data_IF_847328555643
#
_entry.id   IF_847328555643
#
_cell.length_a   1.000
_cell.length_b   1.000
_cell.length_c   1.000
_cell.angle_alpha   90.00
_cell.angle_beta   90.00
_cell.angle_gamma   90.00
#
_symmetry.space_group_name_H-M   'P 1'
#
loop_
_entity.id
_entity.type
_entity.pdbx_description
1 polymer ?
#
# COMPACT_ATOMS: atom_id res chain seq x y z
N UNK A 1 7.44 63.93 -55.22
CA UNK A 1 7.81 64.62 -54.06
C UNK A 1 6.97 64.98 -53.43
N UNK A 2 6.11 63.50 -52.80
CA UNK A 2 5.97 62.93 -51.39
C UNK A 2 4.77 63.75 -50.49
N UNK A 3 3.77 62.61 -50.87
CA UNK A 3 2.17 62.03 -49.94
C UNK A 3 2.53 61.95 -48.93
N UNK A 4 2.39 62.72 -47.90
CA UNK A 4 2.27 62.70 -46.25
C UNK A 4 1.30 61.42 -45.57
N UNK A 5 0.95 60.73 -45.85
CA UNK A 5 0.42 59.28 -45.35
C UNK A 5 0.39 59.71 -43.59
N UNK A 6 -0.67 59.88 -43.37
CA UNK A 6 -1.72 59.93 -41.92
C UNK A 6 -1.75 58.00 -41.54
N UNK A 7 -0.43 57.30 -41.06
CA UNK A 7 -0.76 56.61 -40.54
C UNK A 7 -0.81 56.50 -39.03
N UNK A 8 -2.66 55.75 -38.68
CA UNK A 8 -2.88 55.47 -37.94
C UNK A 8 -2.56 54.38 -37.18
N UNK A 9 -2.09 53.95 -36.32
CA UNK A 9 -1.48 52.41 -35.33
C UNK A 9 -2.85 52.52 -34.46
N UNK A 10 -3.80 51.42 -34.78
CA UNK A 10 -4.59 50.75 -33.56
C UNK A 10 -3.87 49.91 -33.53
N UNK A 11 -2.63 49.83 -32.81
CA UNK A 11 -2.03 48.57 -31.78
C UNK A 11 -2.89 48.56 -31.03
N UNK A 12 -4.39 47.41 -31.09
CA UNK A 12 -4.77 46.44 -30.27
C UNK A 12 -4.19 45.87 -29.10
N UNK A 13 -3.95 46.27 -27.87
CA UNK A 13 -3.56 44.89 -26.78
C UNK A 13 -4.62 44.01 -26.87
N UNK A 14 -4.40 42.83 -27.52
CA UNK A 14 -5.23 41.69 -26.77
C UNK A 14 -5.29 41.48 -25.69
N UNK A 15 -6.85 41.95 -25.27
CA UNK A 15 -6.64 41.66 -23.49
C UNK A 15 -7.23 39.94 -23.46
N UNK A 16 -6.69 39.25 -22.17
CA UNK A 16 -6.83 38.08 -22.60
C UNK A 16 -7.89 37.87 -21.07
N UNK A 17 -8.75 37.89 -20.54
CA UNK A 17 -10.18 37.65 -19.93
C UNK A 17 -10.84 38.76 -19.31
N UNK A 18 -12.47 38.25 -18.58
CA UNK A 18 -13.07 39.24 -18.16
C UNK A 18 -12.53 39.89 -17.59
N UNK A 19 -12.06 40.07 -16.69
CA UNK A 19 -11.04 40.51 -15.68
C UNK A 19 -10.56 41.81 -16.41
N UNK A 20 -9.31 41.57 -17.18
CA UNK A 20 -8.55 42.62 -17.92
C UNK A 20 -9.69 43.60 -18.58
N UNK A 21 -10.44 43.03 -19.12
CA UNK A 21 -11.62 43.70 -19.90
C UNK A 21 -12.59 44.80 -18.85
N UNK A 22 -12.70 44.30 -18.04
CA UNK A 22 -13.74 45.23 -17.03
C UNK A 22 -12.76 46.09 -16.51
N UNK A 23 -11.21 45.98 -16.03
CA UNK A 23 -10.52 47.13 -15.45
C UNK A 23 -9.93 47.78 -16.42
N UNK A 24 -10.22 47.95 -17.64
CA UNK A 24 -9.80 48.69 -18.90
C UNK A 24 -10.90 49.76 -18.84
N UNK A 25 -12.15 49.02 -18.91
CA UNK A 25 -13.47 49.65 -19.41
C UNK A 25 -13.78 50.70 -18.05
N UNK A 26 -13.30 50.32 -16.37
CA UNK A 26 -13.45 51.06 -15.69
C UNK A 26 -12.74 52.53 -15.96
N UNK A 27 -11.68 52.27 -15.81
CA UNK A 27 -10.48 53.09 -16.56
C UNK A 27 -10.95 54.70 -17.23
N UNK A 28 -12.20 54.67 -18.30
CA UNK A 28 -12.08 55.13 -19.57
C UNK A 28 -13.56 55.95 -19.69
N UNK A 29 -13.35 57.07 -19.79
CA UNK A 29 -14.44 58.14 -19.75
C UNK A 29 -15.25 58.47 -21.29
N UNK A 30 -16.38 58.60 -21.55
CA UNK A 30 -16.62 59.38 -22.83
C UNK A 30 -16.68 60.89 -22.82
N UNK A 31 -15.75 60.88 -23.83
CA UNK A 31 -15.95 62.39 -24.33
C UNK A 31 -16.23 62.82 -25.73
N UNK A 32 -17.06 63.57 -26.23
CA UNK A 32 -17.86 63.53 -27.43
C UNK A 32 -17.88 62.48 -28.50
N UNK A 33 -18.39 61.61 -27.53
CA UNK A 33 -19.02 60.49 -28.45
C UNK A 33 -17.61 59.18 -28.45
N UNK A 34 -16.57 59.62 -27.89
CA UNK A 34 -14.96 58.43 -28.12
C UNK A 34 -14.64 58.12 -26.78
N UNK A 35 -14.35 56.71 -26.13
CA UNK A 35 -13.72 56.46 -24.72
C UNK A 35 -12.60 57.04 -25.36
N UNK A 36 -12.05 57.62 -24.13
CA UNK A 36 -11.00 58.31 -23.83
C UNK A 36 -10.33 57.63 -22.79
N UNK A 37 -9.25 57.22 -22.10
CA UNK A 37 -8.76 56.60 -21.04
C UNK A 37 -8.43 58.06 -19.85
N UNK A 38 -8.73 57.89 -18.63
CA UNK A 38 -8.96 58.87 -17.36
C UNK A 38 -7.63 59.13 -17.14
N UNK A 39 -6.49 57.92 -17.46
CA UNK A 39 -5.35 57.91 -16.85
C UNK A 39 -4.85 58.94 -17.25
N UNK A 40 -3.76 59.99 -16.32
CA UNK A 40 -2.99 61.05 -16.56
C UNK A 40 -2.00 60.51 -17.64
N UNK A 41 -1.99 61.89 -18.39
CA UNK A 41 -1.01 61.63 -20.08
C UNK A 41 0.28 62.12 -19.32
N UNK A 42 0.68 62.46 -18.14
CA UNK A 42 1.31 62.96 -17.52
C UNK A 42 2.03 62.24 -16.37
N UNK A 43 3.35 61.94 -16.16
CA UNK A 43 3.48 61.59 -14.99
C UNK A 43 3.43 62.37 -13.35
N UNK A 44 2.06 61.83 -13.21
CA UNK A 44 1.87 62.49 -11.75
C UNK A 44 2.49 61.32 -10.28
N UNK A 45 4.21 61.86 -10.28
CA UNK A 45 4.91 61.28 -8.85
C UNK A 45 3.84 61.96 -7.25
N UNK A 46 3.35 61.35 -6.65
CA UNK A 46 2.82 61.41 -5.75
C UNK A 46 3.80 62.71 -4.61
N UNK A 47 3.80 63.57 -4.76
CA UNK A 47 4.50 64.88 -3.86
C UNK A 47 5.71 65.08 -4.18
N UNK A 48 5.54 66.43 -4.83
CA UNK A 48 7.21 66.71 -5.12
C UNK A 48 8.40 66.01 -5.54
N UNK A 49 9.40 66.69 -6.45
CA UNK A 49 10.27 66.05 -6.49
C UNK A 49 11.39 66.28 -5.81
N UNK A 50 11.77 65.35 -5.34
CA UNK A 50 13.24 64.93 -4.54
C UNK A 50 14.28 65.63 -5.60
N UNK A 51 14.77 66.41 -4.82
CA UNK A 51 16.20 67.38 -5.97
C UNK A 51 16.58 65.61 -5.79
N UNK A 52 17.50 65.62 -6.82
CA UNK A 52 18.16 64.71 -7.41
C UNK A 52 19.39 64.65 -6.36
N UNK A 53 19.61 63.35 -5.37
CA UNK A 53 20.66 63.24 -4.88
C UNK A 53 20.34 62.16 -3.12
N UNK A 54 19.06 62.12 -2.36
CA UNK A 54 18.97 61.92 -1.29
C UNK A 54 18.93 60.06 -1.63
N UNK A 55 18.96 59.51 -0.82
CA UNK A 55 19.30 58.12 -0.18
C UNK A 55 18.23 57.57 0.48
N UNK A 56 17.47 58.48 0.69
CA UNK A 56 16.07 58.03 1.19
C UNK A 56 14.97 57.61 0.64
N UNK A 57 14.97 56.95 -0.29
CA UNK A 57 13.55 56.81 -1.07
C UNK A 57 13.00 55.02 -1.21
N UNK A 58 13.98 54.45 -0.13
CA UNK A 58 13.77 52.79 -0.02
C UNK A 58 12.15 52.87 0.52
N UNK A 59 12.13 53.66 2.07
CA UNK A 59 11.35 53.38 2.95
C UNK A 59 10.21 54.28 1.86
N UNK A 60 10.06 55.37 1.59
CA UNK A 60 8.75 56.29 0.71
C UNK A 60 8.30 55.71 -0.48
N UNK A 61 9.01 54.77 -0.57
CA UNK A 61 8.50 53.30 -2.12
C UNK A 61 8.02 52.35 -1.44
N UNK A 62 8.32 52.02 -0.34
CA UNK A 62 7.84 51.20 0.14
C UNK A 62 6.46 50.89 1.15
N UNK A 63 6.79 52.17 1.60
CA UNK A 63 5.49 52.01 2.56
C UNK A 63 4.12 52.59 1.22
N UNK A 64 4.43 53.56 0.29
CA UNK A 64 3.45 53.78 -0.48
C UNK A 64 2.98 52.53 -1.24
N UNK A 65 3.93 51.65 -1.63
CA UNK A 65 3.69 50.18 -2.17
C UNK A 65 2.66 49.41 -1.38
N UNK A 66 2.97 49.94 0.57
CA UNK A 66 1.91 49.11 1.13
C UNK A 66 0.88 49.63 1.08
N UNK A 67 0.51 50.95 1.37
CA UNK A 67 -1.02 51.89 1.23
C UNK A 67 -1.42 51.30 -0.44
N UNK A 68 -0.94 51.24 -1.17
CA UNK A 68 -1.35 51.13 -2.77
C UNK A 68 -2.24 49.68 -2.42
N UNK A 69 -1.47 48.70 -1.95
CA UNK A 69 -1.78 47.54 -1.98
C UNK A 69 -2.80 47.04 -0.39
N UNK A 70 -2.52 47.80 0.39
CA UNK A 70 -3.53 47.71 1.26
C UNK A 70 -5.31 48.40 0.71
N UNK A 71 -5.25 49.50 -0.11
CA UNK A 71 -6.60 49.87 -0.51
C UNK A 71 -7.17 48.94 -1.32
N UNK A 72 -6.21 47.57 -2.15
CA UNK A 72 -6.65 46.85 -2.85
C UNK A 72 -7.12 45.51 -2.16
N UNK A 73 -7.07 45.41 -0.61
CA UNK A 73 -7.19 44.47 -0.14
C UNK A 73 -8.10 44.94 0.94
N UNK A 74 -8.37 45.76 1.04
CA UNK A 74 -9.62 46.31 2.29
C UNK A 74 -10.87 45.77 1.67
N UNK A 75 -11.30 45.72 0.40
CA UNK A 75 -12.49 45.42 -0.11
C UNK A 75 -12.44 43.71 -0.49
N UNK A 76 -11.55 42.99 -1.00
CA UNK A 76 -12.32 41.41 -1.06
C UNK A 76 -10.90 40.58 -0.26
N UNK A 77 -10.86 40.62 1.28
CA UNK A 77 -9.39 40.08 2.15
C UNK A 77 -10.36 38.86 2.25
N UNK A 78 -11.78 38.17 1.99
CA UNK A 78 -12.00 36.54 2.73
C UNK A 78 -11.92 36.10 1.18
N UNK A 79 -12.14 36.54 0.15
CA UNK A 79 -11.27 36.19 -0.96
C UNK A 79 -10.69 35.73 -0.93
N UNK A 80 -9.29 36.36 -1.18
CA UNK A 80 -7.61 36.72 -0.97
C UNK A 80 -7.55 35.29 -0.37
N UNK A 81 -8.14 35.62 1.42
CA UNK A 81 -7.62 34.44 2.05
C UNK A 81 -8.19 33.46 1.84
N UNK A 82 -9.65 33.20 1.23
CA UNK A 82 -9.85 31.42 0.97
C UNK A 82 -8.65 30.72 -0.33
N UNK A 83 -8.31 31.77 -1.12
CA UNK A 83 -7.26 31.17 -2.34
C UNK A 83 -6.09 31.03 -1.86
N UNK A 84 -5.24 32.01 -0.50
CA UNK A 84 -3.82 31.50 0.29
C UNK A 84 -4.59 30.37 0.82
N UNK A 85 -5.73 29.81 1.64
CA UNK A 85 -6.03 28.53 1.79
C UNK A 85 -5.96 27.31 1.47
N UNK A 86 -6.81 27.67 0.07
CA UNK A 86 -7.00 26.66 -0.98
C UNK A 86 -5.65 26.15 -1.46
N UNK A 87 -4.79 27.28 -1.58
CA UNK A 87 -3.16 26.99 -1.94
C UNK A 87 -2.07 26.29 -1.56
N UNK A 88 -2.60 26.70 -0.18
CA UNK A 88 -1.72 26.18 1.20
C UNK A 88 -2.22 24.45 1.19
N UNK A 89 -2.97 24.41 1.10
CA UNK A 89 -3.95 23.02 1.38
C UNK A 89 -3.80 22.07 -0.16
N UNK A 90 -3.35 22.59 -1.07
CA UNK A 90 -2.75 21.67 -2.31
C UNK A 90 -1.46 21.60 -2.32
N UNK A 91 -0.68 22.52 -1.66
CA UNK A 91 0.50 22.26 -1.32
C UNK A 91 1.00 21.22 -0.22
N UNK A 92 0.37 21.23 0.83
CA UNK A 92 0.75 20.18 2.12
C UNK A 92 0.44 19.05 1.28
N UNK A 93 -0.57 18.92 0.61
CA UNK A 93 -1.94 18.08 0.28
C UNK A 93 -0.68 17.12 -0.83
N UNK A 94 0.12 17.88 -1.86
CA UNK A 94 0.96 17.38 -2.61
C UNK A 94 2.07 16.92 -1.54
N UNK A 95 2.23 17.44 -0.88
CA UNK A 95 3.57 16.81 -0.29
C UNK A 95 3.66 15.92 0.51
N UNK A 96 2.61 15.75 1.54
CA UNK A 96 2.16 14.45 1.80
C UNK A 96 1.70 13.65 1.05
N UNK A 97 1.15 13.40 -0.21
CA UNK A 97 1.11 12.45 -1.14
C UNK A 97 2.13 11.99 -1.88
N UNK A 98 3.02 13.01 -1.83
CA UNK A 98 4.52 12.11 -2.42
C UNK A 98 5.53 11.70 -0.77
N UNK A 99 5.53 12.10 -0.26
CA UNK A 99 5.99 11.27 1.51
C UNK A 99 5.43 10.14 1.55
N UNK A 100 3.77 9.93 1.38
CA UNK A 100 3.17 8.60 1.38
C UNK A 100 3.63 7.76 0.16
N UNK A 101 4.30 8.40 -0.93
CA UNK A 101 4.52 7.50 -1.98
C UNK A 101 5.96 7.27 -1.72
N UNK A 102 7.13 8.04 -1.38
CA UNK A 102 8.06 8.08 -0.50
C UNK A 102 8.16 6.48 0.14
N UNK A 103 7.44 6.93 1.41
CA UNK A 103 7.35 6.18 2.20
C UNK A 103 7.14 4.65 1.78
N UNK A 104 6.19 4.27 1.02
CA UNK A 104 5.24 3.22 0.44
C UNK A 104 6.62 2.56 -0.97
N UNK A 105 6.82 3.29 -1.00
CA UNK A 105 8.47 2.86 -2.12
C UNK A 105 9.92 2.32 -1.26
N UNK A 106 10.09 3.11 -0.19
CA UNK A 106 11.15 2.10 0.82
C UNK A 106 10.50 1.28 1.59
N UNK A 107 9.27 1.12 1.96
CA UNK A 107 8.53 0.03 2.74
C UNK A 107 8.94 -0.94 1.64
N UNK A 108 8.64 -0.96 -0.13
CA UNK A 108 8.33 -1.71 -0.98
C UNK A 108 10.02 -2.86 -1.49
N UNK A 109 10.89 -1.31 -1.15
CA UNK A 109 12.40 -1.58 -1.56
C UNK A 109 12.81 -2.65 -0.35
N UNK A 110 12.40 -2.71 0.64
CA UNK A 110 12.82 -3.20 2.39
C UNK A 110 12.24 -4.20 2.72
N UNK A 111 10.86 -4.58 1.73
CA UNK A 111 10.26 -5.55 2.06
C UNK A 111 10.44 -7.25 0.90
N UNK A 112 11.83 -6.79 -0.23
CA UNK A 112 12.40 -7.02 -0.80
C UNK A 112 11.78 -7.50 -2.23
N UNK A 113 12.50 -8.42 -3.04
CA UNK A 113 11.82 -8.49 -4.83
C UNK A 113 11.36 -9.72 -4.58
N UNK A 114 10.20 -10.25 -5.27
CA UNK A 114 10.03 -11.60 -5.56
C UNK A 114 10.66 -12.10 -6.30
N UNK A 115 12.00 -12.83 -5.67
CA UNK A 115 13.24 -14.20 -6.37
C UNK A 115 12.96 -15.06 -7.03
N UNK A 116 11.54 -15.97 -6.64
CA UNK A 116 10.73 -16.93 -7.47
C UNK A 116 9.37 -16.86 -7.48
N UNK A 117 9.50 -17.22 -8.90
CA UNK A 117 7.43 -17.31 -8.86
C UNK A 117 7.15 -18.59 -7.83
N UNK A 118 6.10 -18.76 -6.89
CA UNK A 118 5.77 -19.90 -6.26
C UNK A 118 4.72 -20.89 -7.01
N UNK A 119 5.13 -22.07 -7.05
CA UNK A 119 4.39 -23.07 -7.69
C UNK A 119 3.08 -22.77 -6.80
N UNK A 120 1.99 -23.27 -7.50
CA UNK A 120 0.64 -23.27 -7.45
C UNK A 120 0.18 -24.65 -7.11
N UNK A 121 0.99 -25.91 -7.47
CA UNK A 121 0.62 -27.34 -7.25
C UNK A 121 1.93 -27.88 -7.18
N UNK A 122 1.76 -28.70 -6.71
CA UNK A 122 3.18 -29.60 -6.31
C UNK A 122 2.06 -31.38 -6.56
N UNK A 123 2.99 -31.96 -7.61
CA UNK A 123 2.80 -33.59 -7.68
C UNK A 123 3.69 -34.28 -7.48
N UNK A 124 3.16 -35.17 -6.49
CA UNK A 124 4.33 -36.32 -5.86
C UNK A 124 4.02 -37.41 -5.80
N UNK A 125 4.39 -38.67 -5.80
CA UNK A 125 4.58 -39.93 -6.15
C UNK A 125 4.98 -40.27 -4.91
N UNK A 126 4.03 -41.25 -4.09
CA UNK A 126 3.95 -41.71 -2.63
C UNK A 126 3.29 -43.46 -2.92
N UNK A 127 3.94 -43.35 -3.96
CA UNK A 127 3.54 -45.49 -4.21
C UNK A 127 4.96 -46.33 -3.24
N UNK A 128 6.24 -45.62 -2.90
CA UNK A 128 7.20 -45.99 -2.53
C UNK A 128 7.13 -45.69 -1.10
N UNK A 129 6.14 -45.15 -0.68
CA UNK A 129 5.95 -45.16 1.00
C UNK A 129 5.02 -45.86 1.47
N UNK A 130 5.85 -46.39 2.73
CA UNK A 130 4.57 -47.49 2.96
C UNK A 130 4.18 -46.71 4.38
N UNK A 131 2.90 -47.87 4.61
CA UNK A 131 1.86 -47.10 5.47
C UNK A 131 2.97 -47.23 6.68
N UNK A 132 2.47 -45.88 7.68
CA UNK A 132 2.88 -45.97 8.86
C UNK A 132 4.15 -45.20 8.68
N UNK A 133 4.58 -44.44 7.42
CA UNK A 133 5.71 -43.59 7.49
C UNK A 133 5.42 -42.11 6.58
N UNK A 134 6.65 -41.36 6.99
CA UNK A 134 6.59 -40.07 7.10
C UNK A 134 7.25 -39.56 5.96
N UNK A 135 7.21 -39.01 4.95
CA UNK A 135 7.83 -38.09 3.82
C UNK A 135 8.13 -36.71 4.38
N UNK A 136 8.83 -36.47 4.05
CA UNK A 136 9.63 -34.67 4.46
C UNK A 136 9.54 -34.16 3.04
N UNK A 137 9.15 -32.89 2.76
CA UNK A 137 9.31 -32.56 1.68
C UNK A 137 9.28 -30.95 1.43
N UNK A 138 10.25 -30.07 0.60
CA UNK A 138 10.01 -28.69 1.09
C UNK A 138 8.78 -28.40 -0.36
N UNK A 139 8.14 -27.57 0.09
CA UNK A 139 7.29 -26.98 -1.13
C UNK A 139 7.32 -25.42 -0.58
N UNK A 140 7.66 -24.22 -1.74
CA UNK A 140 7.69 -23.05 -1.56
C UNK A 140 8.27 -22.31 -0.81
N UNK A 141 9.37 -23.11 0.01
CA UNK A 141 10.40 -22.84 0.73
C UNK A 141 9.70 -23.24 2.28
N UNK A 142 8.73 -24.01 2.38
CA UNK A 142 7.87 -24.08 3.49
C UNK A 142 8.15 -25.97 3.50
N UNK A 143 8.31 -26.04 4.75
CA UNK A 143 8.77 -27.51 5.14
C UNK A 143 7.28 -28.24 5.06
N UNK A 144 6.83 -29.65 4.77
CA UNK A 144 5.57 -30.20 4.22
C UNK A 144 5.97 -31.80 4.81
N UNK A 145 4.82 -32.16 5.90
CA UNK A 145 5.26 -33.77 6.48
C UNK A 145 3.50 -34.32 5.51
N UNK A 146 4.16 -35.48 4.79
CA UNK A 146 3.09 -36.35 4.31
C UNK A 146 3.10 -37.79 5.06
N UNK A 147 2.19 -38.09 5.46
CA UNK A 147 1.95 -39.31 6.40
C UNK A 147 1.45 -40.20 5.80
N UNK A 148 1.82 -41.48 5.51
CA UNK A 148 0.17 -42.46 4.81
C UNK A 148 0.03 -43.11 6.59
N UNK A 149 -0.73 -43.27 7.11
CA UNK A 149 -1.52 -44.02 7.98
C UNK A 149 -2.05 -45.51 7.87
N UNK A 150 -1.99 -46.16 8.69
CA UNK A 150 -2.45 -47.52 8.71
C UNK A 150 -4.01 -47.27 9.41
N UNK A 151 -4.98 -48.41 9.03
CA UNK A 151 -5.90 -48.03 9.36
C UNK A 151 -5.59 -49.02 11.41
N UNK A 152 -4.73 -49.81 11.22
CA UNK A 152 -4.53 -49.75 13.15
C UNK A 152 -4.34 -48.00 13.95
N UNK A 153 -3.60 -47.59 13.38
CA UNK A 153 -3.40 -46.29 13.59
C UNK A 153 -4.33 -45.28 13.49
N UNK A 154 -5.40 -44.97 12.54
CA UNK A 154 -6.43 -44.73 12.65
C UNK A 154 -7.59 -44.77 14.03
N UNK A 155 -7.95 -46.01 13.92
CA UNK A 155 -8.32 -46.53 15.10
C UNK A 155 -7.80 -46.27 16.26
N UNK A 156 -6.16 -46.52 16.66
CA UNK A 156 -5.68 -45.69 17.73
C UNK A 156 -6.28 -44.20 17.97
N UNK A 157 -6.26 -43.89 17.01
CA UNK A 157 -6.35 -42.24 17.59
C UNK A 157 -7.46 -41.68 17.51
N UNK A 158 -8.72 -42.79 16.81
CA UNK A 158 -9.77 -42.15 17.17
C UNK A 158 -10.27 -42.36 18.78
N UNK A 159 -9.76 -43.54 19.19
CA UNK A 159 -9.81 -43.97 20.31
C UNK A 159 -9.44 -43.01 21.95
N UNK A 160 -8.45 -42.18 21.76
CA UNK A 160 -7.81 -41.18 21.94
C UNK A 160 -9.06 -40.28 22.81
N UNK A 161 -8.83 -39.52 24.14
CA UNK A 161 -9.92 -39.16 24.53
C UNK A 161 -9.66 -37.68 23.65
N UNK A 162 -10.64 -37.23 23.45
CA UNK A 162 -11.05 -35.84 22.67
C UNK A 162 -10.12 -34.74 23.62
N UNK A 163 -10.55 -34.81 24.96
CA UNK A 163 -10.57 -33.56 25.75
C UNK A 163 -8.70 -33.06 26.08
N UNK A 164 -7.92 -34.26 25.60
CA UNK A 164 -6.89 -33.82 26.04
C UNK A 164 -5.92 -32.86 24.49
N UNK A 165 -7.30 -32.67 23.70
CA UNK A 165 -6.72 -31.78 21.91
C UNK A 165 -7.03 -30.92 22.63
N UNK A 166 -5.79 -29.92 22.50
CA UNK A 166 -5.85 -28.32 23.11
C UNK A 166 -6.43 -27.33 21.70
N UNK A 167 -6.47 -28.59 20.40
CA UNK A 167 -7.85 -27.29 19.41
C UNK A 167 -8.84 -28.11 18.92
N UNK A 168 -9.80 -28.08 19.25
CA UNK A 168 -10.70 -29.19 18.99
C UNK A 168 -11.16 -28.70 18.15
N UNK A 169 -11.20 -26.87 17.76
CA UNK A 169 -11.97 -26.53 16.36
C UNK A 169 -11.49 -26.80 15.46
N UNK A 170 -9.86 -27.10 15.27
CA UNK A 170 -9.45 -27.94 13.95
C UNK A 170 -9.96 -28.61 12.83
N UNK A 171 -10.18 -28.12 11.57
CA UNK A 171 -10.39 -29.54 10.56
C UNK A 171 -9.63 -30.42 10.15
N UNK A 172 -9.23 -31.65 11.20
CA UNK A 172 -8.40 -32.65 10.34
C UNK A 172 -8.74 -33.23 9.38
N UNK A 173 -8.68 -33.17 7.98
CA UNK A 173 -8.68 -33.77 6.61
C UNK A 173 -7.83 -34.92 6.34
N UNK A 174 -8.56 -35.86 6.16
CA UNK A 174 -7.70 -37.11 5.70
C UNK A 174 -8.00 -37.69 4.19
N UNK A 175 -7.13 -37.65 3.26
CA UNK A 175 -7.19 -38.10 2.56
C UNK A 175 -7.59 -39.63 1.88
N UNK A 176 -8.21 -40.31 1.31
CA UNK A 176 -8.52 -41.80 1.17
C UNK A 176 -7.32 -41.84 -0.16
N UNK A 177 -6.61 -42.95 0.28
CA UNK A 177 -5.76 -43.43 -0.72
C UNK A 177 -5.87 -45.10 -0.19
N UNK A 178 -6.77 -45.94 -1.78
CA UNK A 178 -6.69 -46.77 -1.41
C UNK A 178 -7.46 -47.71 0.05
N UNK A 179 -6.71 -48.42 0.89
CA UNK A 179 -6.99 -49.16 1.55
C UNK A 179 -6.19 -48.38 2.91
N UNK A 180 -5.89 -47.05 2.44
CA UNK A 180 -5.02 -46.25 3.60
C UNK A 180 -5.87 -44.95 3.78
N UNK A 181 -5.34 -44.15 4.61
CA UNK A 181 -5.58 -43.04 4.45
C UNK A 181 -4.04 -41.61 4.41
N UNK A 182 -3.99 -40.69 3.77
CA UNK A 182 -2.76 -39.69 3.80
C UNK A 182 -3.07 -38.62 4.50
N UNK A 183 -2.63 -38.34 5.46
CA UNK A 183 -2.22 -36.86 5.76
C UNK A 183 -1.36 -35.91 5.23
N UNK A 184 -1.54 -34.77 5.02
CA UNK A 184 -0.42 -33.79 4.62
C UNK A 184 -0.71 -32.25 5.37
N UNK A 185 0.52 -32.26 5.95
CA UNK A 185 0.21 -30.96 7.17
C UNK A 185 1.24 -30.40 6.76
N UNK A 186 1.33 -28.83 7.10
CA UNK A 186 2.54 -28.14 7.13
C UNK A 186 3.67 -28.82 8.74
N UNK A 187 5.01 -28.66 8.21
CA UNK A 187 5.75 -29.66 9.06
C UNK A 187 6.34 -27.77 9.69
N UNK A 188 5.84 -27.03 10.05
CA UNK A 188 5.53 -26.17 10.74
C UNK A 188 5.15 -25.77 12.11
N UNK A 189 5.86 -26.14 13.15
CA UNK A 189 5.09 -25.78 14.53
C UNK A 189 4.49 -24.41 14.61
N UNK A 190 3.34 -24.82 15.12
CA UNK A 190 2.67 -23.53 15.43
C UNK A 190 2.96 -21.87 16.91
N UNK A 191 4.06 -23.25 17.53
CA UNK A 191 4.52 -22.09 18.30
C UNK A 191 5.37 -20.96 17.69
N UNK A 192 6.56 -21.33 17.26
CA UNK A 192 7.80 -20.25 16.91
C UNK A 192 8.16 -20.66 15.44
N UNK A 193 7.47 -21.90 14.78
CA UNK A 193 7.84 -22.10 13.65
C UNK A 193 9.04 -23.52 13.29
N UNK A 194 9.63 -23.64 14.23
CA UNK A 194 10.50 -24.97 14.58
C UNK A 194 9.89 -26.29 13.45
N UNK A 195 10.52 -26.95 12.96
CA UNK A 195 10.34 -28.33 12.58
C UNK A 195 9.89 -29.33 13.53
N UNK A 196 8.65 -30.07 13.92
CA UNK A 196 8.49 -31.59 14.47
C UNK A 196 9.59 -32.59 13.85
N UNK A 197 10.04 -33.29 15.25
CA UNK A 197 10.46 -34.73 14.61
C UNK A 197 9.52 -35.58 14.98
N UNK A 198 9.03 -36.61 14.02
CA UNK A 198 7.93 -37.64 13.51
C UNK A 198 8.48 -38.91 14.66
N UNK A 199 7.50 -39.28 15.24
CA UNK A 199 8.04 -41.02 15.88
C UNK A 199 8.13 -40.49 17.06
N UNK A 200 8.20 -39.59 17.52
CA UNK A 200 9.14 -39.00 19.01
C UNK A 200 7.44 -39.09 20.08
N UNK A 201 7.62 -38.80 21.21
CA UNK A 201 6.82 -38.42 22.05
C UNK A 201 5.70 -39.52 22.35
N UNK A 202 5.03 -39.21 23.49
CA UNK A 202 3.52 -39.87 24.19
C UNK A 202 2.66 -40.74 22.97
N UNK A 203 2.38 -39.80 22.07
CA UNK A 203 1.46 -40.21 20.99
C UNK A 203 2.22 -40.79 20.15
N UNK A 204 3.83 -41.04 19.59
CA UNK A 204 4.36 -41.73 18.50
C UNK A 204 3.59 -41.09 17.52
N UNK A 205 3.15 -39.56 17.43
CA UNK A 205 3.12 -38.53 16.27
C UNK A 205 4.46 -37.84 15.88
N UNK A 206 4.74 -36.18 16.62
CA UNK A 206 5.53 -35.43 16.44
C UNK A 206 6.24 -35.07 17.96
N UNK A 207 6.97 -34.27 17.84
CA UNK A 207 7.69 -33.70 18.86
C UNK A 207 8.78 -32.58 18.40
N UNK A 208 8.17 -31.24 18.89
CA UNK A 208 8.96 -30.01 18.60
C UNK A 208 10.17 -30.07 20.01
N UNK A 209 11.27 -30.37 20.01
CA UNK A 209 12.73 -30.31 20.30
C UNK A 209 12.74 -28.77 21.34
N UNK A 210 11.75 -27.90 20.08
CA UNK A 210 12.69 -26.22 20.91
C UNK A 210 11.90 -26.32 22.18
N UNK A 211 10.56 -26.30 22.53
CA UNK A 211 10.14 -25.81 23.46
C UNK A 211 9.29 -27.38 24.33
N UNK A 212 9.47 -28.40 23.65
CA UNK A 212 8.35 -29.94 23.66
C UNK A 212 6.93 -29.42 23.39
N UNK A 213 6.36 -29.29 22.52
CA UNK A 213 5.48 -29.36 22.18
C UNK A 213 5.32 -30.88 21.35
N UNK A 214 4.26 -31.58 22.03
CA UNK A 214 3.84 -32.83 21.30
C UNK A 214 2.56 -33.01 20.49
N UNK A 215 2.65 -33.38 19.99
CA UNK A 215 1.61 -33.71 18.20
C UNK A 215 1.52 -35.02 18.31
N UNK A 216 0.04 -35.59 18.22
CA UNK A 216 -0.38 -36.67 17.64
C UNK A 216 -0.18 -37.12 16.20
N UNK A 217 -0.76 -38.67 16.14
CA UNK A 217 -0.34 -38.69 14.52
C UNK A 217 -1.21 -38.11 13.14
N UNK A 218 -2.26 -37.56 13.78
CA UNK A 218 -3.21 -36.63 12.86
C UNK A 218 -2.90 -35.18 13.45
N UNK A 219 -1.65 -34.72 14.16
CA UNK A 219 -0.70 -33.47 13.88
C UNK A 219 -1.29 -32.62 14.68
N UNK A 220 -2.60 -33.35 15.79
CA UNK A 220 -2.98 -32.69 17.10
C UNK A 220 -2.25 -32.48 17.96
N UNK A 221 -2.33 -30.96 18.45
CA UNK A 221 -1.36 -30.69 19.93
C UNK A 221 -1.87 -31.11 20.99
N UNK A 222 -1.02 -31.85 21.77
CA UNK A 222 -1.95 -32.68 22.58
C UNK A 222 -0.86 -32.07 24.29
N UNK A 223 0.45 -31.44 24.13
CA UNK A 223 1.54 -30.93 25.11
C UNK A 223 1.93 -30.21 24.35
N UNK A 224 2.26 -28.70 25.48
CA UNK A 224 3.57 -27.76 25.43
C UNK A 224 2.90 -26.30 24.82
N UNK A 225 3.61 -25.68 24.48
CA UNK A 225 3.77 -24.13 24.40
C UNK A 225 2.43 -23.83 23.20
N UNK A 226 2.44 -24.53 22.11
CA UNK A 226 1.48 -24.56 21.14
C UNK A 226 0.23 -25.02 21.29
N UNK A 227 -0.70 -23.89 21.23
CA UNK A 227 -2.14 -23.89 21.06
C UNK A 227 -2.45 -24.51 20.07
N UNK A 228 -2.15 -24.45 18.86
CA UNK A 228 -2.73 -25.04 17.71
C UNK A 228 -2.60 -26.01 17.08
N UNK A 229 -3.24 -27.05 16.29
CA UNK A 229 -2.54 -28.15 15.29
C UNK A 229 -1.87 -27.70 13.97
N UNK A 230 -1.22 -28.61 14.12
CA UNK A 230 -0.16 -28.38 12.47
C UNK A 230 -1.27 -27.95 11.48
N UNK A 231 -1.12 -27.11 10.45
CA UNK A 231 -1.79 -26.53 9.29
C UNK A 231 -2.23 -27.34 8.58
N UNK A 232 -3.60 -28.01 8.31
CA UNK A 232 -3.90 -28.53 7.05
C UNK A 232 -3.27 -28.36 5.63
N UNK A 233 -2.72 -28.78 4.95
CA UNK A 233 -2.49 -28.02 2.85
C UNK A 233 -3.87 -29.15 2.98
N UNK A 234 -4.65 -28.49 1.54
CA UNK A 234 -5.12 -28.81 0.57
C UNK A 234 -4.19 -29.45 -0.08
N UNK A 235 -4.97 -30.94 -0.45
CA UNK A 235 -4.41 -32.16 -1.15
C UNK A 235 -5.25 -33.38 -1.97
N UNK A 236 -4.88 -33.54 -2.67
CA UNK A 236 -6.10 -34.70 -3.56
C UNK A 236 -5.30 -35.76 -3.74
N UNK A 237 -5.63 -36.98 -4.19
CA UNK A 237 -4.67 -38.19 -4.95
C UNK A 237 -5.35 -38.34 -6.07
N UNK A 238 -4.73 -39.20 -6.99
CA UNK A 238 -4.64 -39.60 -7.94
C UNK A 238 -4.23 -41.21 -7.89
N UNK A 239 -5.16 -42.06 -8.70
CA UNK A 239 -4.57 -43.52 -8.67
C UNK A 239 -4.13 -44.47 -7.31
N UNK A 240 -4.21 -43.93 -6.30
CA UNK A 240 -3.70 -43.77 -5.16
C UNK A 240 -2.10 -44.27 -5.27
N UNK A 241 -1.77 -43.52 -6.01
CA UNK A 241 -0.10 -43.47 -5.97
C UNK A 241 0.45 -41.90 -6.04
N UNK A 242 -0.44 -40.73 -6.65
CA UNK A 242 0.32 -39.58 -6.83
C UNK A 242 -0.76 -38.65 -5.70
N UNK A 243 0.09 -37.83 -4.73
CA UNK A 243 -0.34 -36.66 -4.42
C UNK A 243 -0.06 -35.68 -4.94
N UNK A 244 -1.17 -35.13 -5.22
CA UNK A 244 -1.50 -33.01 -5.90
C UNK A 244 -1.74 -32.05 -4.71
N UNK A 245 -0.37 -31.35 -4.04
CA UNK A 245 -0.82 -30.86 -2.94
C UNK A 245 -1.37 -29.04 -3.84
N UNK A 246 -2.25 -28.80 -3.57
CA UNK A 246 -2.83 -27.34 -4.06
C UNK A 246 -2.88 -26.13 -3.55
N UNK A 247 -2.66 -25.14 -3.78
CA UNK A 247 -2.35 -23.56 -3.00
C UNK A 247 -2.75 -23.87 -1.45
N UNK A 248 -1.74 -23.57 -0.83
CA UNK A 248 -1.76 -23.83 1.02
C UNK A 248 -2.24 -22.17 1.09
N UNK A 249 -3.52 -22.12 1.86
CA UNK A 249 -3.73 -21.43 2.35
C UNK A 249 -3.03 -20.65 3.43
N UNK A 250 -2.18 -20.04 3.40
CA UNK A 250 -1.51 -19.20 4.11
C UNK A 250 -2.37 -17.97 5.07
N UNK A 251 -2.27 -18.42 6.51
CA UNK A 251 -3.31 -17.27 6.98
C UNK A 251 -2.58 -16.05 7.31
N UNK A 252 -1.30 -15.96 6.90
CA UNK A 252 -0.81 -15.10 7.24
C UNK A 252 -0.09 -14.40 6.15
N UNK A 253 0.11 -14.62 4.73
CA UNK A 253 0.82 -14.07 3.76
C UNK A 253 -0.36 -13.08 3.55
N UNK A 254 0.43 -11.89 3.13
CA UNK A 254 0.14 -10.65 2.69
C UNK A 254 -0.89 -10.76 1.34
N UNK A 255 -2.10 -11.04 1.60
CA UNK A 255 -3.08 -11.36 0.29
C UNK A 255 -3.24 -10.42 -1.09
N UNK A 256 -1.88 -9.35 -0.87
CA UNK A 256 -1.98 -8.33 -1.88
C UNK A 256 -0.18 -8.23 -2.05
N UNK A 257 0.35 -8.31 -3.23
CA UNK A 257 1.29 -7.13 -3.75
C UNK A 257 0.72 -5.73 -3.57
N UNK A 258 1.46 -4.86 -2.95
CA UNK A 258 1.15 -3.79 -2.36
C UNK A 258 1.23 -2.65 -3.80
N UNK A 259 1.40 -3.40 -4.59
CA UNK A 259 1.62 -2.79 -6.67
C UNK A 259 0.99 -3.65 -7.29
N UNK A 260 0.04 -3.70 -7.32
CA UNK A 260 -0.94 -4.00 -8.64
C UNK A 260 -2.31 -3.28 -8.05
#
# INVERSE_FOLDING_TARGET
MISGAFRRSFIGRAHFGLVSEYNSRVNQKLYKGVQVSEAPQFFTTSARPGNFGDHIDFKVQMDNWFDENRVHNEHETEIKRTQIYALNAVYYGGLLSFARLFAVGLIGRLNGWKRYDRDTYLEMDIGDLPPGEVMQIVWNGTPVFIRRLTQQEIKDEDNLPKETILDPNSEVVLTNCGNTKVLVVSALCTHLGCIPIPYLGAYNGWVCICHGSVYDKYARVRQGPALQNLPFINNSIYDDVIVCIEEMKFPREPSQRYWT
#
